data_IF_777038878251
#
_entry.id   IF_777038878251
#
_cell.length_a   1.000
_cell.length_b   1.000
_cell.length_c   1.000
_cell.angle_alpha   90.00
_cell.angle_beta   90.00
_cell.angle_gamma   90.00
#
_symmetry.space_group_name_H-M   'P 1'
#
loop_
_entity.id
_entity.type
_entity.pdbx_description
1 polymer ?
#
# COMPACT_ATOMS: atom_id res chain seq x y z
N UNK A 1 -39.95 42.08 22.49
CA UNK A 1 -39.97 41.11 22.47
C UNK A 1 -38.31 40.69 23.30
N UNK A 2 -38.10 40.33 24.53
CA UNK A 2 -36.94 40.44 25.13
C UNK A 2 -36.36 38.93 25.05
N UNK A 3 -34.93 38.91 24.59
CA UNK A 3 -34.19 37.30 24.04
C UNK A 3 -33.67 37.53 25.41
N UNK A 4 -33.83 36.73 25.80
CA UNK A 4 -32.68 36.04 27.61
C UNK A 4 -31.45 35.05 26.91
N UNK A 5 -30.03 35.47 27.18
CA UNK A 5 -29.48 34.37 27.10
C UNK A 5 -29.19 33.93 27.58
N UNK A 6 -29.22 32.62 27.11
CA UNK A 6 -28.40 30.89 28.10
C UNK A 6 -27.63 30.84 28.54
N UNK A 7 -27.16 31.29 29.70
CA UNK A 7 -25.61 30.93 29.85
C UNK A 7 -26.17 29.35 29.92
N UNK A 8 -24.52 29.11 29.27
CA UNK A 8 -23.56 27.59 29.50
C UNK A 8 -22.63 27.30 30.78
N UNK A 9 -23.22 26.75 32.08
CA UNK A 9 -22.27 26.69 32.79
C UNK A 9 -21.27 25.33 32.47
N UNK A 10 -20.21 25.48 32.34
CA UNK A 10 -19.24 24.16 32.43
C UNK A 10 -18.64 24.14 33.87
N UNK A 11 -19.02 22.83 34.13
CA UNK A 11 -18.83 22.54 35.22
C UNK A 11 -17.06 21.69 35.53
N UNK A 12 -15.92 22.39 36.02
CA UNK A 12 -15.05 21.91 36.42
C UNK A 12 -14.48 20.88 36.99
N UNK A 13 -14.73 20.07 36.70
CA UNK A 13 -14.09 18.01 37.41
C UNK A 13 -12.85 18.38 37.42
N UNK A 14 -12.21 18.80 38.44
CA UNK A 14 -10.50 18.85 39.06
C UNK A 14 -10.45 16.78 38.85
N UNK A 15 -9.19 16.33 38.41
CA UNK A 15 -8.76 15.01 39.15
C UNK A 15 -7.97 15.32 39.99
N UNK A 16 -8.45 14.26 40.90
CA UNK A 16 -7.43 14.33 42.29
C UNK A 16 -6.10 13.20 41.36
N UNK A 17 -5.12 13.30 41.26
CA UNK A 17 -3.83 13.28 41.19
C UNK A 17 -3.31 11.85 41.93
N UNK A 18 -3.48 10.97 42.10
CA UNK A 18 -3.13 9.50 42.96
C UNK A 18 -1.90 9.22 42.45
N UNK A 19 -0.44 9.98 43.17
CA UNK A 19 0.73 9.55 42.55
C UNK A 19 1.41 8.23 42.98
N UNK A 20 0.93 7.17 42.13
CA UNK A 20 1.84 5.98 42.23
C UNK A 20 3.38 6.20 41.98
N UNK A 21 4.14 6.22 42.64
CA UNK A 21 5.49 5.89 42.20
C UNK A 21 6.30 4.31 42.13
N UNK A 22 5.80 3.73 40.37
CA UNK A 22 6.23 2.96 40.44
C UNK A 22 7.84 2.68 39.57
N UNK A 23 8.54 2.22 40.75
CA UNK A 23 10.27 2.35 40.26
C UNK A 23 9.85 0.75 39.42
N UNK A 24 9.69 0.95 38.88
CA UNK A 24 10.44 -0.38 37.42
C UNK A 24 10.98 0.44 36.46
N UNK A 25 12.16 -0.08 36.80
CA UNK A 25 13.41 0.36 35.56
C UNK A 25 13.17 -0.82 34.93
N UNK A 26 12.06 -0.88 34.11
CA UNK A 26 11.70 -2.05 32.76
C UNK A 26 12.38 -0.51 31.69
N UNK A 27 13.70 -1.29 31.40
CA UNK A 27 14.18 -0.29 29.65
C UNK A 27 12.88 -1.14 28.87
N UNK A 28 11.89 -0.54 28.36
CA UNK A 28 10.97 -0.70 27.37
C UNK A 28 11.99 -0.56 26.25
N UNK A 29 12.29 -2.16 26.02
CA UNK A 29 12.64 -2.79 24.49
C UNK A 29 11.70 -2.35 23.47
N UNK A 30 11.55 -1.45 23.09
CA UNK A 30 10.61 -0.98 22.19
C UNK A 30 11.09 -2.33 21.26
N UNK A 31 9.58 -3.35 20.63
CA UNK A 31 9.08 -4.48 19.95
C UNK A 31 10.39 -4.03 18.71
N UNK A 32 10.89 -5.51 18.79
CA UNK A 32 11.71 -5.02 17.07
C UNK A 32 10.94 -5.11 16.03
N UNK A 33 11.22 -3.98 15.19
CA UNK A 33 10.81 -3.65 14.16
C UNK A 33 10.89 -4.61 13.00
N UNK A 34 9.73 -5.43 12.82
CA UNK A 34 10.03 -6.76 11.88
C UNK A 34 9.63 -6.44 10.26
N UNK A 35 10.44 -6.21 9.45
CA UNK A 35 10.55 -6.03 8.08
C UNK A 35 10.53 -6.97 7.20
N UNK A 36 9.59 -7.48 6.17
CA UNK A 36 9.34 -8.06 4.61
C UNK A 36 10.57 -8.48 3.56
N UNK A 37 11.10 -7.18 3.61
CA UNK A 37 11.76 -6.73 2.14
C UNK A 37 12.85 -8.00 1.54
N UNK A 38 13.25 -8.28 2.38
CA UNK A 38 13.90 -9.60 1.69
C UNK A 38 12.81 -10.81 1.65
N UNK A 39 11.84 -11.02 1.43
CA UNK A 39 10.30 -12.05 1.39
C UNK A 39 10.43 -12.33 2.40
N UNK A 40 11.24 -12.64 3.92
CA UNK A 40 11.18 -13.26 4.67
C UNK A 40 10.97 -12.53 5.92
N UNK A 41 9.93 -12.54 7.36
CA UNK A 41 9.72 -11.22 8.32
C UNK A 41 11.67 -11.56 9.24
N UNK A 42 11.87 -10.73 8.98
CA UNK A 42 13.42 -10.18 9.65
C UNK A 42 13.24 -9.09 10.75
N UNK A 43 14.24 -8.80 11.83
CA UNK A 43 14.21 -7.55 12.41
C UNK A 43 15.22 -6.52 11.53
N UNK A 44 14.36 -5.32 11.51
CA UNK A 44 14.83 -3.95 10.44
C UNK A 44 16.50 -3.87 10.79
N UNK A 45 17.03 -4.57 12.39
CA UNK A 45 18.56 -4.51 12.50
C UNK A 45 19.46 -5.23 11.78
N UNK A 46 18.71 -6.48 10.98
CA UNK A 46 19.39 -7.53 10.08
C UNK A 46 19.18 -7.14 8.91
N UNK A 47 18.23 -6.51 8.88
CA UNK A 47 18.37 -6.18 7.24
C UNK A 47 19.14 -5.52 6.15
N UNK A 48 20.15 -6.21 5.12
CA UNK A 48 20.97 -5.97 4.44
C UNK A 48 20.66 -4.57 3.44
N UNK A 49 19.25 -4.03 3.55
CA UNK A 49 19.16 -3.05 2.65
C UNK A 49 18.35 -1.81 3.54
N UNK A 50 19.32 -0.44 2.84
CA UNK A 50 18.24 0.31 3.57
C UNK A 50 16.83 0.80 2.95
N UNK A 51 16.21 0.28 4.57
CA UNK A 51 14.59 0.49 4.65
C UNK A 51 14.17 1.06 5.23
N UNK A 52 13.44 1.42 4.91
CA UNK A 52 12.61 2.81 5.62
C UNK A 52 11.20 2.41 6.19
N UNK A 53 10.29 2.28 7.40
CA UNK A 53 9.20 1.68 7.56
C UNK A 53 8.30 2.82 8.18
N UNK A 54 7.08 2.54 8.10
CA UNK A 54 5.95 3.49 8.77
C UNK A 54 4.61 2.28 8.78
N UNK A 55 4.84 2.82 10.31
CA UNK A 55 3.99 2.05 10.91
C UNK A 55 2.65 2.68 11.38
N UNK A 56 1.24 2.04 11.48
CA UNK A 56 -0.04 2.87 11.44
C UNK A 56 0.23 4.04 12.73
N UNK A 57 1.09 3.57 13.47
CA UNK A 57 1.21 4.85 14.63
C UNK A 57 2.04 6.16 14.42
N UNK A 58 2.74 5.48 13.23
CA UNK A 58 3.20 6.43 12.46
C UNK A 58 2.58 7.64 11.38
N UNK A 59 1.41 7.09 10.67
CA UNK A 59 1.00 7.36 9.60
C UNK A 59 -0.09 8.09 10.60
N UNK A 60 -0.88 7.76 11.50
CA UNK A 60 -1.48 8.64 12.45
C UNK A 60 -0.97 9.94 13.33
N UNK A 61 0.38 9.82 13.56
CA UNK A 61 1.37 10.94 14.27
C UNK A 61 1.59 12.38 13.29
N UNK A 62 1.98 11.48 11.94
CA UNK A 62 1.84 12.39 11.04
C UNK A 62 1.11 12.88 10.30
N UNK A 63 -0.12 12.51 10.28
CA UNK A 63 -1.80 13.10 9.86
C UNK A 63 -1.73 12.94 8.18
N UNK A 64 -0.72 12.16 7.65
CA UNK A 64 -0.50 12.26 6.15
C UNK A 64 -1.86 12.33 5.46
N UNK A 65 -1.88 12.38 4.50
CA UNK A 65 -3.36 12.36 4.01
C UNK A 65 -3.46 10.99 2.55
N UNK A 66 -1.99 10.74 2.32
CA UNK A 66 -2.04 10.38 0.98
C UNK A 66 -0.49 9.12 0.87
N UNK A 67 -0.39 8.37 0.27
CA UNK A 67 0.36 7.61 0.01
C UNK A 67 1.76 8.23 0.01
N UNK A 68 1.91 8.97 -1.39
CA UNK A 68 2.55 9.86 -1.53
C UNK A 68 3.32 10.84 -0.44
N UNK A 69 2.59 11.61 0.22
CA UNK A 69 2.92 12.46 0.80
C UNK A 69 4.08 12.00 2.16
N UNK A 70 3.47 10.63 2.62
CA UNK A 70 4.30 9.87 3.25
C UNK A 70 6.22 9.20 2.92
N UNK A 71 5.97 9.13 1.52
CA UNK A 71 7.05 8.37 0.87
C UNK A 71 8.11 9.77 0.11
N UNK A 72 7.56 11.02 0.24
CA UNK A 72 8.33 12.05 0.21
C UNK A 72 9.62 12.32 1.51
N UNK A 73 8.87 11.55 2.68
CA UNK A 73 9.95 11.53 3.83
C UNK A 73 10.90 10.45 3.71
N UNK A 74 10.99 9.44 2.67
CA UNK A 74 11.98 8.57 3.18
C UNK A 74 13.27 9.01 1.91
N UNK A 75 14.25 9.27 2.59
CA UNK A 75 15.78 9.65 1.89
C UNK A 75 15.99 8.84 0.40
N UNK A 76 16.21 9.74 -0.34
CA UNK A 76 16.45 9.16 -1.45
C UNK A 76 15.08 8.60 -2.57
N UNK A 77 13.86 9.36 -1.92
CA UNK A 77 12.89 9.14 -2.89
C UNK A 77 12.44 10.53 -3.50
N UNK A 78 12.24 10.50 -4.53
CA UNK A 78 11.44 11.65 -4.99
C UNK A 78 9.88 11.23 -5.87
N UNK A 79 9.16 12.25 -5.63
CA UNK A 79 7.80 12.10 -5.78
C UNK A 79 7.23 13.20 -6.58
N UNK A 80 6.49 13.13 -7.74
CA UNK A 80 5.92 14.19 -8.34
C UNK A 80 4.44 13.89 -8.48
N UNK A 81 3.66 14.71 -8.63
CA UNK A 81 2.05 14.98 -8.87
C UNK A 81 1.44 15.70 -9.59
N UNK A 82 1.06 15.40 -11.12
CA UNK A 82 0.70 16.23 -11.63
C UNK A 82 -0.94 17.07 -11.62
N UNK A 83 -0.98 17.41 -10.79
CA UNK A 83 -2.32 18.18 -10.24
C UNK A 83 -2.75 18.03 -8.82
N UNK A 84 -3.90 18.24 -8.94
CA UNK A 84 -4.43 17.83 -7.55
C UNK A 84 -4.79 16.84 -6.64
N UNK A 85 -5.75 16.04 -5.92
CA UNK A 85 -6.22 14.84 -5.54
C UNK A 85 -6.43 14.25 -6.67
N UNK A 86 -5.66 12.59 -6.44
CA UNK A 86 -6.07 11.93 -6.84
C UNK A 86 -5.11 11.69 -8.70
N UNK A 87 -4.76 13.19 -9.00
CA UNK A 87 -3.42 13.41 -9.96
C UNK A 87 -2.56 12.31 -10.08
N UNK A 88 -2.11 12.07 -11.37
CA UNK A 88 -1.17 11.21 -11.60
C UNK A 88 0.40 11.42 -10.55
N UNK A 89 0.59 9.91 -9.92
CA UNK A 89 1.99 9.59 -9.28
C UNK A 89 2.63 9.55 -9.47
N UNK A 90 3.94 9.88 -10.03
CA UNK A 90 4.74 9.22 -10.08
C UNK A 90 6.09 8.99 -8.15
N UNK A 91 6.60 8.01 -8.22
CA UNK A 91 7.85 7.45 -7.36
C UNK A 91 8.95 7.18 -7.93
N UNK A 92 10.12 7.96 -7.81
CA UNK A 92 11.20 7.72 -8.40
C UNK A 92 12.22 7.34 -7.11
N UNK A 93 13.10 6.19 -7.27
CA UNK A 93 14.07 6.04 -6.48
C UNK A 93 15.36 5.59 -6.62
N UNK A 94 16.11 6.66 -5.95
CA UNK A 94 17.38 6.83 -6.29
C UNK A 94 18.02 7.06 -8.06
N UNK A 95 17.23 7.76 -8.32
CA UNK A 95 17.23 8.58 -9.89
C UNK A 95 16.79 7.69 -10.91
N UNK A 96 16.16 6.14 -10.16
CA UNK A 96 15.21 5.28 -11.40
C UNK A 96 14.19 6.02 -11.78
N UNK A 97 13.60 5.51 -12.89
CA UNK A 97 12.02 5.80 -13.43
C UNK A 97 11.43 5.45 -12.04
N UNK A 98 9.75 5.56 -12.30
CA UNK A 98 8.95 5.69 -11.45
C UNK A 98 8.57 3.69 -11.83
N UNK A 99 8.38 3.09 -13.22
CA UNK A 99 8.21 2.07 -13.66
C UNK A 99 9.11 0.84 -12.80
N UNK A 100 10.65 1.42 -12.41
CA UNK A 100 11.65 0.66 -12.19
C UNK A 100 11.62 1.06 -10.26
N UNK A 101 10.39 1.28 -9.87
CA UNK A 101 9.74 1.64 -8.25
C UNK A 101 8.46 0.29 -7.99
N UNK A 102 9.00 -0.70 -8.11
CA UNK A 102 7.91 -1.94 -7.85
C UNK A 102 7.11 -1.61 -6.97
N UNK A 103 5.60 -1.68 -6.48
CA UNK A 103 5.08 -1.57 -5.71
C UNK A 103 4.08 -2.81 -5.66
N UNK A 104 3.87 -2.95 -4.30
CA UNK A 104 2.99 -4.29 -4.15
C UNK A 104 1.92 -3.88 -2.73
N UNK A 105 0.77 -4.34 -3.07
CA UNK A 105 -0.21 -4.10 -1.86
C UNK A 105 -0.55 -5.34 -1.75
N UNK A 106 -0.27 -6.18 -0.33
CA UNK A 106 -0.60 -7.36 0.62
C UNK A 106 -0.11 -8.47 -0.71
N UNK A 107 1.50 -8.26 -1.02
CA UNK A 107 2.20 -8.29 -1.99
C UNK A 107 1.96 -9.27 -3.46
N UNK A 108 1.22 -8.41 -3.71
CA UNK A 108 0.32 -8.17 -5.11
C UNK A 108 0.85 -7.25 -5.93
N UNK A 109 1.29 -7.23 -7.19
CA UNK A 109 1.69 -5.87 -8.16
C UNK A 109 0.44 -5.16 -8.37
N UNK A 110 0.67 -3.69 -8.17
CA UNK A 110 -0.69 -2.98 -8.16
C UNK A 110 -0.10 -2.15 -9.67
N UNK A 111 1.13 -2.72 -11.13
CA UNK A 111 1.51 -1.74 -11.84
C UNK A 111 0.16 -1.63 -12.95
N UNK A 112 0.27 -0.40 -13.32
CA UNK A 112 -0.63 -0.46 -15.01
C UNK A 112 0.90 -1.12 -15.85
N UNK A 113 0.23 -2.13 -16.92
CA UNK A 113 0.75 -2.92 -17.76
C UNK A 113 0.94 -1.89 -19.35
N UNK A 114 1.11 -0.98 -19.60
CA UNK A 114 1.06 0.31 -19.89
C UNK A 114 2.03 1.10 -20.14
N UNK A 115 2.29 1.56 -18.68
CA UNK A 115 3.38 2.53 -18.45
C UNK A 115 4.09 1.67 -17.24
N UNK A 116 4.14 0.26 -16.78
CA UNK A 116 4.64 -0.03 -15.86
C UNK A 116 4.43 0.53 -14.67
N UNK A 117 3.65 1.97 -14.34
CA UNK A 117 3.67 2.96 -12.73
C UNK A 117 2.72 2.47 -12.63
N UNK A 118 2.73 2.81 -10.87
CA UNK A 118 1.73 2.29 -9.75
C UNK A 118 0.58 3.17 -9.88
N UNK A 119 -0.69 3.10 -9.88
CA UNK A 119 -1.48 4.24 -8.98
C UNK A 119 -1.68 4.44 -7.96
N UNK A 120 -0.62 4.83 -7.02
CA UNK A 120 -0.26 5.50 -5.60
C UNK A 120 -1.33 6.46 -5.56
N UNK A 121 -1.76 7.07 -6.26
CA UNK A 121 -3.00 8.25 -6.08
C UNK A 121 -4.26 7.79 -5.29
N UNK A 122 -4.66 6.62 -5.51
CA UNK A 122 -5.94 5.94 -5.58
C UNK A 122 -5.53 5.86 -4.22
N UNK A 123 -4.55 5.41 -3.45
CA UNK A 123 -4.57 4.78 -1.98
C UNK A 123 -5.25 4.89 -1.05
N UNK A 124 -6.20 4.43 -0.27
CA UNK A 124 -6.56 5.59 0.81
C UNK A 124 -5.37 5.20 2.20
N UNK A 125 -4.80 6.08 2.81
CA UNK A 125 -4.11 5.78 3.90
C UNK A 125 -4.66 4.91 5.01
N UNK A 126 -5.66 5.20 4.81
CA UNK A 126 -6.15 5.11 6.26
C UNK A 126 -6.75 3.03 6.27
N UNK A 127 -6.76 2.53 4.98
CA UNK A 127 -6.61 1.14 4.99
C UNK A 127 -5.50 0.98 5.05
N UNK A 128 -4.46 1.35 5.39
CA UNK A 128 -3.12 0.75 5.40
C UNK A 128 -2.36 0.66 6.63
N UNK A 129 -1.88 -0.46 7.20
CA UNK A 129 -1.36 -0.95 8.94
C UNK A 129 -0.22 -0.20 8.46
N UNK A 130 0.85 -0.21 7.36
CA UNK A 130 2.25 -0.30 7.52
C UNK A 130 3.24 -0.30 6.09
N UNK A 131 3.76 1.01 5.77
CA UNK A 131 4.69 0.56 4.46
C UNK A 131 5.84 0.85 4.57
N UNK A 132 6.47 -0.33 4.24
CA UNK A 132 8.07 -0.68 4.15
C UNK A 132 8.63 -0.28 2.39
N UNK A 133 9.76 0.37 2.32
CA UNK A 133 10.20 1.31 1.45
C UNK A 133 12.01 0.68 1.24
N UNK A 134 12.09 -0.21 0.42
CA UNK A 134 13.14 -0.68 0.40
C UNK A 134 14.01 -0.19 -0.67
N UNK A 135 14.96 0.37 -0.55
CA UNK A 135 15.81 1.14 -0.98
C UNK A 135 16.83 0.21 -2.35
N UNK A 136 16.92 0.52 -3.69
CA UNK A 136 18.25 -0.10 -4.06
C UNK A 136 17.87 -1.65 -4.97
N UNK A 137 18.58 -1.87 -5.97
CA UNK A 137 18.12 -2.98 -6.37
C UNK A 137 17.70 -4.72 -5.78
N UNK A 138 16.52 -4.56 -5.93
CA UNK A 138 15.70 -5.98 -5.55
C UNK A 138 15.60 -7.23 -6.81
N UNK A 139 15.95 -7.05 -7.58
CA UNK A 139 15.53 -7.59 -8.71
C UNK A 139 15.98 -9.15 -8.86
N UNK A 140 16.90 -9.63 -8.48
CA UNK A 140 17.29 -10.98 -7.92
C UNK A 140 16.00 -11.58 -7.40
N UNK A 141 15.24 -10.91 -6.38
CA UNK A 141 14.16 -11.54 -5.50
C UNK A 141 12.74 -10.58 -6.49
N UNK A 142 12.34 -9.81 -7.07
CA UNK A 142 11.17 -9.49 -7.38
C UNK A 142 11.34 -9.28 -8.90
N UNK A 143 12.17 -9.57 -9.43
CA UNK A 143 12.23 -9.11 -11.43
C UNK A 143 12.81 -7.86 -11.61
N UNK A 144 12.64 -7.68 -12.80
CA UNK A 144 13.03 -6.09 -13.55
C UNK A 144 12.65 -5.03 -13.09
N UNK A 145 11.24 -4.88 -12.40
CA UNK A 145 10.44 -3.82 -12.05
C UNK A 145 11.28 -3.01 -10.75
N UNK A 146 11.77 -3.86 -10.00
CA UNK A 146 12.45 -3.92 -8.74
C UNK A 146 13.82 -3.38 -8.51
N UNK A 147 14.10 -2.71 -10.00
CA UNK A 147 15.53 -2.11 -9.90
C UNK A 147 16.26 -1.00 -9.45
N UNK A 148 15.05 0.07 -8.66
CA UNK A 148 15.09 1.11 -8.24
C UNK A 148 14.89 0.81 -6.26
N UNK A 149 13.92 -0.15 -6.40
CA UNK A 149 14.00 -0.36 -4.88
C UNK A 149 12.12 -1.13 -5.09
N UNK A 150 11.44 -1.45 -3.92
CA UNK A 150 10.38 -2.03 -3.76
C UNK A 150 9.65 -0.83 -3.00
N UNK A 151 8.20 -0.73 -2.40
CA UNK A 151 7.58 0.13 -1.92
C UNK A 151 6.34 -1.31 -1.19
N UNK A 152 6.43 -2.12 -0.31
CA UNK A 152 5.33 -2.82 0.21
C UNK A 152 4.58 -2.11 0.63
N UNK A 153 3.40 -1.90 0.79
CA UNK A 153 1.74 -1.74 1.14
C UNK A 153 1.74 -2.89 1.81
N UNK A 154 1.11 -2.37 2.85
CA UNK A 154 0.45 -4.00 4.21
C UNK A 154 -0.97 -3.12 4.72
N UNK A 155 -2.37 -3.74 3.95
CA UNK A 155 -3.65 -3.52 4.74
C UNK A 155 -3.61 -3.57 5.90
N UNK A 156 -4.90 -2.97 6.37
CA UNK A 156 -5.00 -3.40 8.28
C UNK A 156 -5.55 -4.86 8.17
N UNK A 157 -5.00 -5.40 9.39
CA UNK A 157 -4.83 -6.69 10.06
C UNK A 157 -5.32 -6.84 11.06
N UNK A 158 -5.82 -7.92 11.42
CA UNK A 158 -6.37 -8.54 12.60
C UNK A 158 -5.64 -8.22 13.79
N UNK A 159 -5.66 -8.07 14.81
CA UNK A 159 -5.45 -8.70 16.21
C UNK A 159 -5.58 -9.61 17.41
N UNK A 160 -4.62 -9.92 17.99
CA UNK A 160 -5.21 -11.07 19.06
C UNK A 160 -5.91 -10.18 19.98
N UNK A 161 -6.80 -9.41 19.65
CA UNK A 161 -7.82 -8.67 21.29
C UNK A 161 -9.14 -9.25 20.51
N UNK A 162 -10.68 -8.67 20.96
CA UNK A 162 -11.50 -8.78 21.21
C UNK A 162 -12.08 -7.84 20.05
N UNK A 163 -13.01 -8.07 19.47
CA UNK A 163 -13.30 -7.01 18.12
C UNK A 163 -13.45 -5.69 18.83
N UNK A 164 -12.79 -4.82 17.78
CA UNK A 164 -12.39 -3.40 18.16
C UNK A 164 -12.97 -3.06 16.91
N UNK A 165 -14.11 -1.78 16.89
CA UNK A 165 -14.87 -0.59 15.96
C UNK A 165 -13.45 0.38 15.97
N UNK A 166 -12.88 1.25 15.09
CA UNK A 166 -12.52 2.23 14.84
C UNK A 166 -13.38 3.03 13.64
N UNK A 167 -12.79 4.47 13.76
CA UNK A 167 -13.82 5.54 13.27
C UNK A 167 -13.19 6.55 13.20
N UNK A 168 -12.27 7.12 11.66
CA UNK A 168 -12.20 8.22 11.38
C UNK A 168 -12.98 9.60 11.01
N UNK A 169 -12.94 10.53 11.20
CA UNK A 169 -13.77 11.15 10.81
C UNK A 169 -12.84 12.76 10.54
N UNK A 170 -12.96 13.17 9.19
CA UNK A 170 -12.19 14.48 9.18
C UNK A 170 -12.95 15.53 7.86
N UNK A 171 -12.31 16.85 8.13
CA UNK A 171 -12.91 18.07 7.28
C UNK A 171 -12.01 18.90 6.85
N UNK A 172 -11.77 19.49 6.05
CA UNK A 172 -10.92 20.37 5.44
C UNK A 172 -11.28 21.29 4.18
N UNK A 173 -10.38 22.52 4.03
CA UNK A 173 -10.48 22.93 2.71
C UNK A 173 -10.90 22.17 1.44
N UNK A 174 -12.06 23.12 0.72
CA UNK A 174 -12.24 22.97 -0.63
C UNK A 174 -13.20 21.67 -0.28
N UNK A 175 -14.25 21.71 0.79
CA UNK A 175 -15.01 20.81 0.99
C UNK A 175 -14.64 19.26 0.75
N UNK A 176 -13.86 19.05 1.20
CA UNK A 176 -12.64 17.84 1.55
C UNK A 176 -13.22 17.12 3.06
N UNK A 177 -13.62 15.86 3.08
CA UNK A 177 -14.39 14.93 4.02
C UNK A 177 -13.73 13.60 3.96
N UNK A 178 -13.41 13.50 4.89
CA UNK A 178 -12.87 12.11 5.19
C UNK A 178 -13.52 11.03 6.00
N UNK A 179 -14.09 9.83 5.68
CA UNK A 179 -14.89 8.70 6.82
C UNK A 179 -14.20 7.54 6.39
N UNK A 180 -13.77 7.52 7.19
CA UNK A 180 -13.69 5.74 7.66
C UNK A 180 -14.54 5.18 9.18
N UNK A 181 -14.48 3.53 8.18
CA UNK A 181 -15.39 2.54 9.46
C UNK A 181 -14.73 1.74 9.37
N UNK A 182 -14.43 0.63 10.56
CA UNK A 182 -14.11 -0.75 10.36
C UNK A 182 -14.07 -1.50 11.77
N UNK A 183 -13.55 -2.41 11.48
CA UNK A 183 -13.61 -3.29 12.66
C UNK A 183 -12.25 -4.24 12.79
N UNK A 184 -11.81 -4.42 13.63
CA UNK A 184 -10.67 -5.38 13.69
C UNK A 184 -10.84 -6.02 14.79
N UNK A 185 -9.96 -7.38 15.29
CA UNK A 185 -9.99 -8.23 16.25
C UNK A 185 -9.30 -9.73 15.69
N UNK A 186 -9.95 -10.57 17.06
CA UNK A 186 -9.72 -11.90 16.83
C UNK A 186 -9.51 -12.80 18.15
N UNK A 187 -8.80 -14.03 17.93
CA UNK A 187 -8.30 -14.26 19.04
C UNK A 187 -6.98 -15.06 18.69
N UNK A 188 -6.17 -16.18 19.44
CA UNK A 188 -4.96 -16.77 19.30
C UNK A 188 -4.47 -17.68 18.21
N UNK A 189 -6.15 -18.05 17.33
CA UNK A 189 -6.48 -18.59 15.83
C UNK A 189 -6.70 -17.86 14.67
N UNK A 190 -7.40 -17.29 14.97
CA UNK A 190 -8.15 -16.25 13.78
C UNK A 190 -8.46 -14.57 14.29
N UNK A 191 -7.62 -14.05 12.90
CA UNK A 191 -7.29 -12.37 13.09
C UNK A 191 -8.34 -12.00 11.97
N UNK A 192 -8.76 -11.19 12.23
CA UNK A 192 -9.43 -10.50 11.10
C UNK A 192 -9.26 -8.30 10.78
N UNK A 193 -9.16 -8.20 10.02
CA UNK A 193 -9.74 -6.84 9.16
C UNK A 193 -10.99 -6.28 8.64
N UNK A 194 -11.83 -5.54 8.66
CA UNK A 194 -12.90 -5.22 7.54
C UNK A 194 -13.12 -3.85 7.63
N UNK A 195 -12.46 -2.89 6.27
CA UNK A 195 -12.54 -1.63 6.99
C UNK A 195 -13.52 -0.66 5.39
N UNK A 196 -13.98 0.43 5.84
CA UNK A 196 -14.30 1.19 4.54
C UNK A 196 -14.14 2.31 4.63
N UNK A 197 -13.93 3.09 3.37
CA UNK A 197 -13.45 4.38 3.71
C UNK A 197 -14.01 5.39 2.53
N UNK A 198 -14.39 6.41 2.58
CA UNK A 198 -15.23 7.30 1.54
C UNK A 198 -14.49 8.90 1.64
N UNK A 199 -13.39 8.92 0.98
CA UNK A 199 -13.22 10.52 0.47
C UNK A 199 -13.72 11.37 -0.44
N UNK A 200 -13.99 12.48 -0.15
CA UNK A 200 -14.44 13.52 -1.18
C UNK A 200 -13.36 14.54 -1.12
N UNK A 201 -13.47 15.29 -1.96
CA UNK A 201 -13.02 16.78 -2.43
C UNK A 201 -13.47 17.57 -3.70
N UNK A 202 -13.70 18.65 -3.34
CA UNK A 202 -14.27 19.32 -4.47
C UNK A 202 -12.65 19.84 -5.05
N UNK A 203 -11.51 20.09 -4.49
CA UNK A 203 -9.96 20.07 -5.24
C UNK A 203 -9.91 20.96 -4.93
N UNK A 204 -9.24 21.64 -6.51
CA UNK A 204 -8.67 22.96 -6.59
C UNK A 204 -8.60 23.43 -8.33
N UNK A 205 -8.37 23.91 -8.93
CA UNK A 205 -8.50 24.59 -10.05
C UNK A 205 -7.13 24.85 -10.67
N UNK A 206 -6.59 23.59 -11.40
CA UNK A 206 -5.05 23.04 -11.29
C UNK A 206 -4.61 24.16 -12.67
N UNK A 207 -5.28 24.76 -13.52
CA UNK A 207 -4.63 25.52 -14.59
C UNK A 207 -4.67 26.96 -14.31
N UNK A 208 -5.29 27.36 -12.94
CA UNK A 208 -5.33 28.77 -12.27
C UNK A 208 -5.91 30.22 -13.30
N UNK A 209 -6.73 29.83 -14.06
CA UNK A 209 -7.96 30.50 -14.68
C UNK A 209 -6.95 31.34 -16.00
N UNK A 210 -5.53 31.19 -16.05
CA UNK A 210 -4.76 31.65 -17.03
C UNK A 210 -4.51 31.13 -18.14
N UNK A 211 -3.97 29.84 -18.08
CA UNK A 211 -4.10 29.21 -19.53
C UNK A 211 -5.07 28.12 -20.33
N UNK A 212 -6.37 27.70 -19.57
CA UNK A 212 -7.18 27.17 -19.54
C UNK A 212 -8.46 27.50 -20.10
N UNK A 213 -9.16 27.49 -21.07
CA UNK A 213 -10.92 27.51 -20.96
C UNK A 213 -11.73 26.94 -20.11
N UNK A 214 -11.08 26.28 -19.45
CA UNK A 214 -11.84 25.30 -18.19
C UNK A 214 -11.08 26.01 -16.80
N UNK A 215 -11.87 26.58 -15.82
CA UNK A 215 -11.79 27.30 -14.80
C UNK A 215 -12.79 26.79 -13.63
N UNK A 216 -12.70 25.20 -13.89
CA UNK A 216 -13.66 24.67 -12.17
C UNK A 216 -12.50 23.92 -11.42
N UNK A 217 -12.70 23.24 -10.37
CA UNK A 217 -12.45 22.80 -9.86
C UNK A 217 -12.46 20.82 -9.77
N UNK A 218 -11.23 20.40 -10.10
CA UNK A 218 -10.94 19.30 -10.06
C UNK A 218 -11.49 18.33 -8.76
N UNK A 219 -12.27 17.74 -8.93
CA UNK A 219 -13.17 16.84 -7.74
C UNK A 219 -12.37 15.50 -7.93
N UNK A 220 -12.17 15.01 -6.47
CA UNK A 220 -11.91 13.88 -6.47
C UNK A 220 -13.26 13.16 -5.54
N UNK A 221 -13.29 12.03 -5.99
CA UNK A 221 -14.05 10.83 -5.45
C UNK A 221 -13.69 10.05 -4.94
N UNK A 222 -13.22 9.36 -3.53
CA UNK A 222 -12.68 7.67 -4.42
C UNK A 222 -13.82 7.08 -2.52
N UNK A 223 -14.03 6.03 -2.91
CA UNK A 223 -14.30 5.03 -2.29
C UNK A 223 -13.18 3.57 -2.00
N UNK A 224 -12.91 2.96 -0.59
CA UNK A 224 -12.44 1.90 -0.72
C UNK A 224 -12.71 1.15 0.39
N UNK A 225 -12.77 -0.44 0.04
CA UNK A 225 -13.05 -1.44 1.29
C UNK A 225 -12.14 -2.16 0.94
N UNK A 226 -11.71 -2.81 2.69
CA UNK A 226 -10.27 -3.51 2.77
C UNK A 226 -11.08 -4.61 3.63
N UNK A 227 -10.58 -5.93 2.95
CA UNK A 227 -10.61 -7.33 4.63
C UNK A 227 -9.58 -7.84 4.17
N UNK A 228 -9.02 -8.30 5.40
CA UNK A 228 -8.04 -9.27 6.16
C UNK A 228 -8.65 -10.15 6.93
N UNK A 229 -8.43 -11.40 6.66
CA UNK A 229 -8.41 -12.67 7.58
C UNK A 229 -7.37 -13.17 7.74
N UNK A 230 -7.09 -13.96 8.47
CA UNK A 230 -6.15 -14.83 8.50
C UNK A 230 -6.54 -15.73 9.67
N UNK A 231 -6.01 -17.64 9.54
CA UNK A 231 -6.81 -18.37 10.50
C UNK A 231 -5.58 -19.31 11.13
N UNK A 232 -4.97 -19.39 12.55
CA UNK A 232 -4.08 -20.59 12.23
C UNK A 232 -4.47 -21.92 12.68
N UNK A 233 -4.11 -22.59 11.57
CA UNK A 233 -5.05 -24.14 12.14
C UNK A 233 -4.60 -24.85 13.24
N UNK A 234 -3.02 -24.97 12.94
CA UNK A 234 -2.57 -25.76 14.21
C UNK A 234 -0.70 -24.68 14.37
N UNK A 235 0.20 -24.75 15.12
CA UNK A 235 1.30 -24.33 15.31
C UNK A 235 2.33 -24.35 14.04
N UNK A 236 1.99 -25.02 12.96
CA UNK A 236 2.47 -25.61 11.60
C UNK A 236 1.74 -24.46 10.24
N UNK A 237 0.37 -24.44 10.57
CA UNK A 237 -0.61 -24.46 9.14
C UNK A 237 -1.09 -22.85 9.56
N UNK A 238 -0.90 -22.13 8.49
CA UNK A 238 -1.38 -20.71 8.49
C UNK A 238 -2.06 -20.67 7.39
N UNK A 239 -3.40 -20.08 6.99
CA UNK A 239 -3.70 -19.46 5.68
C UNK A 239 -4.73 -17.93 6.15
N UNK A 240 -4.47 -17.16 4.64
CA UNK A 240 -5.32 -16.22 5.03
C UNK A 240 -5.65 -15.84 3.62
N UNK A 241 -6.52 -14.29 3.62
CA UNK A 241 -7.08 -14.16 2.50
C UNK A 241 -6.91 -12.42 2.69
N UNK A 242 -6.88 -11.39 1.82
CA UNK A 242 -6.81 -10.11 2.23
C UNK A 242 -7.65 -9.53 0.74
N UNK A 243 -7.73 -8.87 0.83
CA UNK A 243 -8.97 -7.90 -0.47
C UNK A 243 -8.66 -6.26 -0.11
N UNK A 244 -8.34 -5.48 -1.37
CA UNK A 244 -8.79 -4.17 -1.49
C UNK A 244 -9.58 -4.17 -2.70
N UNK A 245 -10.28 -3.16 -2.25
CA UNK A 245 -11.32 -2.43 -3.19
C UNK A 245 -11.27 -1.04 -3.38
N UNK A 246 -10.66 -0.17 -4.41
CA UNK A 246 -10.49 1.29 -4.61
C UNK A 246 -11.32 1.38 -6.01
N UNK A 247 -12.52 2.33 -5.44
CA UNK A 247 -13.28 2.68 -6.84
C UNK A 247 -13.68 4.29 -6.76
N UNK A 248 -13.23 5.18 -7.69
CA UNK A 248 -14.02 6.76 -7.66
C UNK A 248 -13.69 7.64 -8.88
N UNK A 249 -13.98 8.49 -8.54
CA UNK A 249 -13.77 9.70 -9.80
C UNK A 249 -12.84 10.66 -9.24
N UNK A 250 -11.73 10.70 -10.56
CA UNK A 250 -10.75 12.22 -9.96
C UNK A 250 -11.45 13.11 -11.23
N UNK A 251 -11.38 14.25 -11.47
CA UNK A 251 -11.18 15.52 -12.63
C UNK A 251 -9.86 16.09 -12.74
N UNK A 252 -9.78 16.24 -13.65
CA UNK A 252 -8.57 17.31 -14.38
C UNK A 252 -8.95 17.76 -15.52
N UNK A 253 -7.77 19.20 -15.32
CA UNK A 253 -8.00 19.87 -16.90
C UNK A 253 -7.22 19.52 -17.60
N UNK A 254 -8.10 19.46 -18.73
CA UNK A 254 -7.34 19.81 -20.16
C UNK A 254 -7.84 21.35 -21.24
N UNK A 255 -6.41 21.45 -21.01
CA UNK A 255 -5.94 22.94 -21.38
C UNK A 255 -6.71 23.22 -23.16
N UNK A 256 -6.19 21.82 -23.71
CA UNK A 256 -6.30 22.09 -25.02
C UNK A 256 -8.24 21.73 -25.49
N UNK A 257 -9.01 21.55 -24.98
CA UNK A 257 -10.35 21.08 -25.31
C UNK A 257 -11.59 22.21 -24.85
N UNK A 258 -10.82 22.59 -23.53
CA UNK A 258 -11.93 23.45 -22.79
C UNK A 258 -12.67 22.63 -22.28
N UNK A 259 -12.96 21.44 -22.24
CA UNK A 259 -13.82 20.60 -21.60
C UNK A 259 -13.68 19.67 -20.43
N UNK A 260 -14.55 19.24 -19.82
CA UNK A 260 -14.20 18.86 -18.40
C UNK A 260 -13.99 17.56 -18.10
N UNK A 261 -12.69 16.54 -18.43
CA UNK A 261 -12.37 15.45 -18.54
C UNK A 261 -12.36 14.87 -16.88
N UNK A 262 -12.06 13.53 -16.95
CA UNK A 262 -12.22 13.12 -15.42
C UNK A 262 -11.84 11.25 -16.19
N UNK A 263 -11.24 11.27 -14.79
CA UNK A 263 -11.01 9.77 -14.99
C UNK A 263 -11.96 9.09 -13.72
N UNK A 264 -12.93 7.90 -14.44
CA UNK A 264 -12.89 6.57 -14.01
C UNK A 264 -12.08 5.50 -13.35
N UNK A 265 -11.71 5.39 -11.78
CA UNK A 265 -10.54 4.57 -11.63
C UNK A 265 -11.42 3.23 -10.84
N UNK A 266 -10.36 2.04 -10.94
CA UNK A 266 -10.41 1.03 -10.06
C UNK A 266 -9.17 0.67 -9.76
N UNK A 267 -9.01 0.44 -8.44
CA UNK A 267 -7.65 0.18 -8.26
C UNK A 267 -8.35 -1.17 -6.68
N UNK A 268 -8.01 -2.79 -7.41
CA UNK A 268 -8.21 -3.36 -6.65
C UNK A 268 -7.21 -4.61 -6.99
N UNK A 269 -7.20 -5.30 -5.27
CA UNK A 269 -6.27 -6.86 -5.34
C UNK A 269 -7.15 -7.90 -4.13
N UNK A 270 -7.12 -8.85 -4.71
CA UNK A 270 -7.40 -9.88 -3.92
C UNK A 270 -6.14 -11.04 -3.72
N UNK A 271 -5.82 -11.38 -2.56
CA UNK A 271 -4.81 -12.90 -2.61
C UNK A 271 -5.37 -13.69 -1.66
N UNK A 272 -4.59 -14.67 -1.44
CA UNK A 272 -4.91 -16.05 -0.70
C UNK A 272 -3.64 -16.21 -0.28
N UNK A 273 -3.38 -16.69 0.62
CA UNK A 273 -1.90 -17.58 0.82
C UNK A 273 -2.45 -18.85 1.95
N UNK A 274 -1.10 -20.16 1.92
CA UNK A 274 -1.13 -21.01 2.84
C UNK A 274 0.20 -20.83 3.11
N UNK A 275 0.69 -20.90 4.42
CA UNK A 275 2.19 -20.82 4.94
C UNK A 275 2.44 -22.53 6.04
N UNK A 276 2.91 -23.42 5.62
CA UNK A 276 3.54 -24.39 6.33
C UNK A 276 4.96 -24.46 7.04
N UNK A 277 4.83 -24.22 8.66
CA UNK A 277 6.17 -24.46 8.93
C UNK A 277 6.27 -25.87 9.11
N UNK A 278 7.07 -26.69 8.41
CA UNK A 278 7.51 -28.27 8.20
C UNK A 278 8.74 -28.34 9.41
N UNK A 279 9.01 -27.80 9.97
CA UNK A 279 10.02 -28.15 10.91
C UNK A 279 10.59 -26.47 11.39
N UNK A 280 11.81 -26.70 12.20
CA UNK A 280 12.31 -25.05 12.30
C UNK A 280 13.10 -24.60 11.77
N UNK A 281 13.43 -25.60 10.39
CA UNK A 281 14.57 -24.96 9.71
C UNK A 281 13.85 -24.63 8.04
N UNK A 282 12.66 -24.82 8.16
CA UNK A 282 11.79 -25.15 7.22
C UNK A 282 10.46 -24.69 6.79
N UNK A 283 10.43 -23.15 6.12
CA UNK A 283 8.87 -22.57 6.46
C UNK A 283 8.71 -22.71 4.64
N UNK A 284 7.70 -23.03 4.53
CA UNK A 284 6.94 -22.67 2.52
C UNK A 284 5.79 -22.36 2.82
N UNK A 285 5.87 -21.63 1.77
CA UNK A 285 4.69 -20.39 1.48
C UNK A 285 4.01 -20.28 -0.13
N UNK A 286 3.39 -20.56 0.00
CA UNK A 286 1.94 -20.28 -1.57
C UNK A 286 1.18 -19.12 -1.62
N UNK A 287 1.16 -18.17 -2.29
CA UNK A 287 0.96 -17.00 -2.78
C UNK A 287 -0.23 -17.03 -4.13
N UNK A 288 -1.44 -16.86 -3.66
CA UNK A 288 -1.96 -16.62 -4.99
C UNK A 288 -3.03 -15.22 -4.98
N UNK A 289 -3.15 -14.49 -6.32
CA UNK A 289 -3.38 -13.23 -6.71
C UNK A 289 -4.41 -12.72 -7.57
N UNK A 290 -4.95 -11.49 -7.79
CA UNK A 290 -5.64 -10.75 -8.56
C UNK A 290 -4.85 -9.65 -8.39
N UNK A 291 -4.94 -8.52 -9.26
CA UNK A 291 -4.76 -7.24 -9.16
C UNK A 291 -5.67 -6.84 -10.70
N UNK A 292 -6.43 -5.64 -10.61
CA UNK A 292 -6.89 -4.37 -11.27
C UNK A 292 -6.50 -3.59 -11.21
N UNK A 293 -5.50 -2.65 -12.24
CA UNK A 293 -5.88 -1.22 -12.18
C UNK A 293 -6.31 -0.51 -13.17
N UNK A 294 -7.19 -0.22 -13.57
CA UNK A 294 -8.19 0.55 -14.71
C UNK A 294 -8.61 1.90 -14.54
N UNK A 295 -8.26 2.67 -15.60
CA UNK A 295 -8.26 4.59 -15.66
C UNK A 295 -8.84 4.36 -16.86
N UNK A 296 -10.28 4.55 -16.65
CA UNK A 296 -11.27 5.11 -17.72
C UNK A 296 -11.69 6.24 -17.88
N UNK A 297 -10.40 7.67 -18.93
CA UNK A 297 -10.73 8.96 -19.23
C UNK A 297 -11.96 9.21 -19.96
N UNK A 298 -12.74 10.11 -19.50
CA UNK A 298 -14.27 10.46 -20.02
C UNK A 298 -14.37 11.85 -19.61
N UNK A 299 -15.79 12.38 -20.48
CA UNK A 299 -15.81 13.88 -20.36
C UNK A 299 -17.08 13.48 -20.30
N UNK A 300 -17.89 14.78 -19.75
CA UNK A 300 -19.17 15.07 -19.26
C UNK A 300 -19.86 15.36 -20.84
N UNK A 301 -19.14 16.44 -21.42
CA UNK A 301 -19.61 16.67 -22.44
C UNK A 301 -19.79 15.98 -23.99
N UNK A 302 -19.33 15.18 -23.87
CA UNK A 302 -18.97 13.48 -24.66
C UNK A 302 -19.44 12.40 -24.64
N UNK A 303 -20.23 11.58 -25.19
CA UNK A 303 -20.82 10.28 -25.18
C UNK A 303 -19.63 9.42 -25.40
N UNK A 304 -19.13 8.70 -24.13
CA UNK A 304 -17.99 7.54 -24.35
C UNK A 304 -17.14 7.54 -23.85
N UNK A 305 -16.01 6.91 -23.84
CA UNK A 305 -14.83 7.00 -23.13
C UNK A 305 -13.85 7.90 -24.62
N UNK A 306 -12.74 8.47 -23.91
CA UNK A 306 -11.97 9.36 -24.89
C UNK A 306 -10.68 7.59 -24.54
N UNK A 307 -10.19 7.87 -23.29
CA UNK A 307 -9.53 6.64 -23.25
C UNK A 307 -9.22 5.63 -22.19
N UNK A 308 -8.99 4.25 -22.31
CA UNK A 308 -9.26 3.39 -21.32
C UNK A 308 -7.91 2.56 -21.29
N UNK A 309 -7.37 2.61 -19.74
CA UNK A 309 -5.91 1.65 -19.99
C UNK A 309 -6.20 0.77 -18.75
N UNK A 310 -6.78 -0.35 -19.27
CA UNK A 310 -7.52 -1.45 -17.76
C UNK A 310 -6.71 -2.85 -17.66
N UNK A 311 -5.85 -2.82 -16.95
CA UNK A 311 -4.66 -3.73 -16.38
C UNK A 311 -5.31 -4.93 -15.57
N UNK A 312 -5.39 -6.21 -15.46
CA UNK A 312 -5.92 -7.55 -15.21
C UNK A 312 -4.85 -8.40 -15.23
N UNK A 313 -4.25 -8.66 -13.64
CA UNK A 313 -2.97 -9.29 -13.45
C UNK A 313 -3.34 -10.21 -12.15
N UNK A 314 -3.02 -11.83 -12.89
CA UNK A 314 -3.01 -12.91 -12.10
C UNK A 314 -1.59 -13.22 -11.84
N UNK A 315 -1.72 -13.81 -10.27
CA UNK A 315 0.01 -14.12 -9.80
C UNK A 315 0.07 -15.68 -9.30
N UNK A 316 0.77 -16.10 -8.90
CA UNK A 316 1.58 -17.31 -8.04
C UNK A 316 2.84 -16.99 -7.72
N UNK A 317 3.30 -16.99 -6.50
CA UNK A 317 4.29 -16.98 -5.63
C UNK A 317 4.21 -18.36 -5.11
N UNK A 318 5.77 -19.29 -5.15
CA UNK A 318 5.80 -20.30 -3.79
C UNK A 318 7.24 -20.04 -3.52
N UNK A 319 7.34 -20.06 -2.81
CA UNK A 319 8.23 -19.00 -1.85
C UNK A 319 8.65 -20.08 -0.20
N UNK A 320 10.05 -20.98 -0.52
CA UNK A 320 10.52 -21.82 1.04
C UNK A 320 11.93 -21.11 1.44
N UNK A 321 11.50 -21.00 2.38
CA UNK A 321 12.67 -20.20 3.01
C UNK A 321 13.29 -21.44 4.38
N UNK A 322 14.72 -21.61 4.01
CA UNK A 322 15.44 -22.87 4.70
C UNK A 322 16.56 -22.07 5.59
N UNK A 323 16.71 -22.67 7.30
CA UNK A 323 17.51 -22.15 7.85
C UNK A 323 18.65 -23.36 8.22
N UNK A 324 19.58 -23.57 7.23
CA UNK A 324 20.37 -24.32 7.48
C UNK A 324 21.42 -24.77 8.93
N UNK A 325 21.76 -23.14 9.10
CA UNK A 325 22.46 -22.91 10.93
C UNK A 325 21.84 -21.37 11.31
N UNK A 326 22.71 -21.25 12.02
CA UNK A 326 22.14 -19.66 12.74
C UNK A 326 22.87 -18.93 12.23
N UNK A 327 23.87 -18.86 10.93
CA UNK A 327 24.33 -18.17 10.17
C UNK A 327 24.39 -18.71 8.71
N UNK A 328 23.71 -19.45 8.46
CA UNK A 328 23.31 -19.80 7.12
C UNK A 328 21.98 -19.93 6.78
N UNK A 329 20.60 -18.87 6.24
CA UNK A 329 19.76 -19.02 5.58
C UNK A 329 19.84 -19.22 4.05
N UNK A 330 18.76 -20.17 3.48
CA UNK A 330 18.43 -20.30 1.82
C UNK A 330 17.40 -19.48 1.74
N UNK A 331 16.79 -18.99 0.54
CA UNK A 331 15.40 -18.63 0.36
C UNK A 331 15.56 -19.42 -1.54
N UNK A 332 14.18 -20.21 -1.44
CA UNK A 332 14.54 -20.34 -2.96
C UNK A 332 12.52 -20.39 -3.27
N UNK A 333 12.50 -19.82 -4.77
CA UNK A 333 11.27 -19.53 -5.03
C UNK A 333 10.95 -19.40 -6.29
N UNK A 334 9.48 -19.64 -6.56
CA UNK A 334 9.49 -19.89 -8.60
C UNK A 334 7.93 -18.57 -8.52
N UNK A 335 8.10 -17.56 -9.16
CA UNK A 335 7.26 -16.54 -9.77
C UNK A 335 6.13 -17.26 -10.55
N UNK A 336 4.92 -16.81 -11.00
CA UNK A 336 4.57 -16.71 -12.70
C UNK A 336 3.61 -15.70 -12.27
N UNK A 337 3.20 -14.82 -13.32
CA UNK A 337 2.34 -13.69 -13.38
C UNK A 337 2.07 -13.77 -14.82
N UNK A 338 0.53 -13.06 -15.13
CA UNK A 338 -0.33 -12.91 -16.44
C UNK A 338 -0.55 -11.42 -16.39
N UNK A 339 -0.31 -10.92 -17.29
CA UNK A 339 -1.01 -9.70 -17.51
C UNK A 339 -1.50 -9.38 -18.97
N UNK A 340 -2.74 -8.75 -18.44
CA UNK A 340 -3.54 -8.46 -19.65
C UNK A 340 -4.37 -6.77 -19.74
N UNK A 341 -4.43 -6.14 -20.64
CA UNK A 341 -4.29 -5.13 -20.95
C UNK A 341 -5.25 -5.22 -21.82
N UNK A 342 -6.75 -3.98 -21.53
CA UNK A 342 -7.83 -3.94 -22.32
C UNK A 342 -7.01 -2.03 -22.37
N UNK A 343 -6.95 -1.60 -24.17
CA UNK A 343 -6.76 -0.48 -23.93
C UNK A 343 -7.91 -0.25 -25.39
N UNK A 344 -7.82 1.50 -25.39
CA UNK A 344 -8.40 2.56 -26.13
C UNK A 344 -7.10 2.16 -27.66
N UNK A 345 -6.42 2.75 -27.01
CA UNK A 345 -4.99 2.93 -27.53
C UNK A 345 -4.67 0.84 -28.60
N UNK A 346 -3.86 1.06 -29.90
CA UNK A 346 -3.59 0.00 -30.41
C UNK A 346 -2.33 -0.26 -29.85
N UNK A 347 -1.96 -1.48 -28.76
CA UNK A 347 -1.01 -1.82 -29.02
C UNK A 347 -0.56 -3.30 -29.47
N UNK A 348 1.04 -3.77 -29.89
CA UNK A 348 1.38 -4.64 -30.73
C UNK A 348 1.15 -5.90 -29.89
N UNK A 349 1.18 -6.20 -28.38
CA UNK A 349 0.91 -6.70 -27.51
C UNK A 349 0.10 -6.19 -26.65
N UNK A 350 -0.88 -7.30 -25.99
CA UNK A 350 -1.60 -6.48 -25.21
C UNK A 350 -2.30 -8.01 -23.89
N UNK A 351 -1.28 -8.80 -23.61
CA UNK A 351 -1.01 -10.05 -23.17
C UNK A 351 0.46 -10.32 -22.81
N UNK A 352 0.56 -10.82 -21.47
CA UNK A 352 2.19 -11.29 -21.44
C UNK A 352 2.41 -11.92 -20.12
N UNK A 353 3.03 -12.90 -20.40
CA UNK A 353 3.09 -13.81 -18.74
C UNK A 353 4.82 -14.00 -18.64
N UNK A 354 5.11 -14.03 -17.25
CA UNK A 354 6.48 -14.27 -16.65
C UNK A 354 6.49 -15.73 -16.06
N UNK A 355 7.17 -16.16 -16.20
CA UNK A 355 8.16 -17.22 -15.11
C UNK A 355 9.21 -17.18 -14.32
N UNK A 356 9.36 -16.85 -13.38
CA UNK A 356 10.70 -16.97 -12.78
C UNK A 356 10.81 -17.68 -11.72
N UNK A 357 12.37 -18.75 -11.84
CA UNK A 357 12.63 -19.05 -10.29
C UNK A 357 14.26 -18.16 -10.01
N UNK A 358 14.23 -18.24 -8.42
CA UNK A 358 15.33 -17.12 -7.75
C UNK A 358 15.85 -18.52 -6.30
N UNK A 359 16.77 -18.22 -6.69
CA UNK A 359 17.59 -18.20 -5.16
C UNK A 359 18.55 -17.48 -4.60
N UNK A 360 18.23 -16.95 -3.29
CA UNK A 360 19.30 -16.39 -2.68
C UNK A 360 19.89 -17.32 -1.28
N UNK A 361 21.12 -16.67 -1.20
CA UNK A 361 21.98 -17.24 0.20
C UNK A 361 21.95 -16.16 1.14
N UNK A 362 22.01 -15.70 2.28
CA UNK A 362 21.99 -15.10 3.19
C UNK A 362 23.47 -15.76 4.13
N UNK A 363 24.14 -15.21 4.72
CA UNK A 363 24.94 -15.40 5.79
C UNK A 363 25.20 -14.40 6.94
N UNK A 364 24.73 -14.48 8.03
CA UNK A 364 24.87 -13.55 8.91
C UNK A 364 26.55 -13.99 10.05
N UNK A 365 27.15 -13.31 9.88
CA UNK A 365 28.61 -13.15 10.49
C UNK A 365 28.23 -12.36 11.86
N UNK A 366 29.38 -12.43 12.75
CA UNK A 366 29.15 -11.47 14.17
C UNK A 366 29.73 -10.05 14.01
N UNK A 367 30.37 -9.63 12.50
CA UNK A 367 30.88 -8.68 11.88
C UNK A 367 30.46 -7.75 10.63
N UNK A 368 29.53 -8.96 10.18
CA UNK A 368 29.16 -8.53 8.69
C UNK A 368 28.20 -9.64 8.31
N UNK A 369 27.06 -9.32 7.03
CA UNK A 369 26.18 -10.18 6.53
C UNK A 369 26.18 -9.76 5.12
N UNK A 370 26.25 -10.89 4.25
CA UNK A 370 26.00 -10.98 2.99
C UNK A 370 24.41 -11.76 2.33
N UNK A 371 24.42 -11.33 1.19
CA UNK A 371 23.48 -11.59 0.80
C UNK A 371 23.30 -11.77 -1.08
N UNK A 372 23.30 -13.09 -1.40
CA UNK A 372 23.71 -13.54 -2.53
C UNK A 372 22.43 -13.66 -3.27
N UNK A 373 21.99 -13.61 -4.68
CA UNK A 373 21.10 -13.81 -4.99
C UNK A 373 21.13 -13.76 -6.47
N UNK A 374 20.19 -15.03 -7.25
CA UNK A 374 20.65 -15.36 -8.61
C UNK A 374 18.66 -15.63 -8.96
N UNK A 375 18.30 -14.92 -10.19
CA UNK A 375 17.09 -14.96 -10.78
C UNK A 375 17.25 -15.58 -12.07
N UNK A 376 15.94 -16.42 -12.88
CA UNK A 376 15.86 -16.53 -14.17
C UNK A 376 14.55 -16.08 -14.31
N UNK A 377 14.27 -15.66 -15.51
CA UNK A 377 13.05 -15.07 -15.74
C UNK A 377 12.89 -15.51 -17.26
N UNK A 378 12.07 -15.74 -17.89
CA UNK A 378 11.53 -16.22 -19.20
C UNK A 378 10.16 -15.88 -19.38
#
# INVERSE_FOLDING_TARGET
MKLHPLALAIVLLSPATLAATDNNNDTLQAPALVITSGRKAEPKAQATAATSVFTRKDIERLQVRNVDELLTRVPGVSVTRNGGPGSLTGVFMRGTSSAQSLVLVDGQRIAAASSGTSSLEFLSIDQIERIEVVRGSRSSLYGSDAIGGVIQIFTRSGSNTPAQPYMRLAAGSHSTYERTLGVSGGDAQTRYNLGGTLNESQGIDNTGGSLGQNSDNDALRNRALSMNVSHQFNDQLEAGISALDQRGKTEFDDIYSGTRPYDDFQLSTAAGYVSNQFNDSWNSRLDLGHSEDKRNTKNDDLVGSLSAFNTYRNSANWLNTLQVNEQNGFLVGLDWYDDILHSSTDFNQTSRWNKAGYLQHRFYGESFSTELGLRHDD
#
